data_IF_238700877990
#
_entry.id   IF_238700877990
#
_cell.length_a   1.000
_cell.length_b   1.000
_cell.length_c   1.000
_cell.angle_alpha   90.00
_cell.angle_beta   90.00
_cell.angle_gamma   90.00
#
_symmetry.space_group_name_H-M   'P 1'
#
loop_
_entity.id
_entity.type
_entity.pdbx_description
1 polymer ?
#
# COMPACT_ATOMS: atom_id res chain seq x y z
N UNK A 1 -26.40 21.58 4.25
CA UNK A 1 -26.33 21.94 5.55
C UNK A 1 -24.53 21.54 5.39
N UNK A 2 -23.69 22.67 5.98
CA UNK A 2 -22.05 22.45 5.68
C UNK A 2 -21.93 21.72 6.97
N UNK A 3 -21.13 20.74 7.01
CA UNK A 3 -20.55 19.76 7.93
C UNK A 3 -19.66 20.59 8.42
N UNK A 4 -20.10 20.32 9.87
CA UNK A 4 -19.00 20.77 11.45
C UNK A 4 -17.35 20.51 10.88
N UNK A 5 -17.11 21.69 11.09
CA UNK A 5 -15.14 21.49 10.80
C UNK A 5 -14.55 20.26 11.64
N UNK A 6 -15.16 19.73 12.72
CA UNK A 6 -14.86 18.86 13.55
C UNK A 6 -15.44 17.52 12.84
N UNK A 7 -16.33 17.22 12.45
CA UNK A 7 -16.74 16.15 11.47
C UNK A 7 -15.43 15.96 10.25
N UNK A 8 -15.33 17.42 9.31
CA UNK A 8 -14.60 17.23 8.33
C UNK A 8 -13.32 16.44 8.71
N UNK A 9 -12.52 17.43 9.69
CA UNK A 9 -11.16 17.41 10.25
C UNK A 9 -11.25 15.79 10.62
N UNK A 10 -12.05 14.88 11.22
CA UNK A 10 -12.28 13.25 11.50
C UNK A 10 -12.16 12.54 10.39
N UNK A 11 -13.23 12.69 9.56
CA UNK A 11 -13.24 11.95 8.52
C UNK A 11 -11.67 11.66 7.45
N UNK A 12 -10.97 12.74 7.63
CA UNK A 12 -9.60 13.23 6.90
C UNK A 12 -9.27 12.33 7.69
N UNK A 13 -8.74 12.62 9.06
CA UNK A 13 -7.67 11.42 9.73
C UNK A 13 -7.92 10.06 9.62
N UNK A 14 -9.44 9.72 9.81
CA UNK A 14 -10.00 8.47 9.94
C UNK A 14 -9.09 7.69 7.82
N UNK A 15 -9.39 8.74 6.70
CA UNK A 15 -8.41 8.06 5.72
C UNK A 15 -7.01 7.85 5.62
N UNK A 16 -6.49 8.95 6.13
CA UNK A 16 -4.98 8.91 5.97
C UNK A 16 -4.75 7.52 7.21
N UNK A 17 -5.31 7.29 8.61
CA UNK A 17 -4.78 5.93 9.21
C UNK A 17 -5.25 5.16 8.23
N UNK A 18 -6.47 5.10 7.43
CA UNK A 18 -6.98 4.04 6.30
C UNK A 18 -5.48 3.40 5.51
N UNK A 19 -5.16 4.63 5.01
CA UNK A 19 -4.00 4.32 3.68
C UNK A 19 -2.75 3.32 4.63
N UNK A 20 -2.44 4.18 5.80
CA UNK A 20 -1.52 3.64 6.65
C UNK A 20 -1.91 2.18 7.10
N UNK A 21 -2.44 1.61 7.25
CA UNK A 21 -3.28 0.40 7.80
C UNK A 21 -2.96 -0.05 6.63
N UNK A 22 -3.47 -0.08 5.71
CA UNK A 22 -3.68 -0.60 4.14
C UNK A 22 -1.80 -0.43 3.47
N UNK A 23 -1.23 -0.01 4.01
CA UNK A 23 -0.19 -0.09 3.51
C UNK A 23 0.85 -1.08 4.33
N UNK A 24 0.97 -1.12 5.60
CA UNK A 24 0.87 -2.28 6.36
C UNK A 24 0.81 -3.34 6.30
N UNK A 25 -0.45 -3.45 5.94
CA UNK A 25 -1.06 -5.13 6.26
C UNK A 25 -0.97 -5.45 4.35
N UNK A 26 -0.68 -4.55 2.94
CA UNK A 26 -0.48 -4.82 2.54
C UNK A 26 0.92 -5.61 2.33
N UNK A 27 2.03 -5.53 2.83
CA UNK A 27 3.56 -6.06 2.94
C UNK A 27 3.44 -7.43 3.74
N UNK A 28 2.30 -7.82 4.47
CA UNK A 28 2.63 -9.42 4.94
C UNK A 28 2.46 -10.00 3.85
N UNK A 29 1.44 -10.49 3.35
CA UNK A 29 1.55 -11.13 2.16
C UNK A 29 2.78 -11.78 1.49
N UNK A 30 3.26 -10.49 0.56
CA UNK A 30 3.95 -10.94 -0.04
C UNK A 30 5.04 -11.28 0.36
N UNK A 31 6.03 -10.60 1.34
CA UNK A 31 7.04 -10.76 2.65
C UNK A 31 6.85 -12.08 3.36
N UNK A 32 6.05 -12.43 3.57
CA UNK A 32 5.92 -13.83 4.66
C UNK A 32 6.10 -15.06 2.95
N UNK A 33 5.62 -14.61 1.69
CA UNK A 33 5.43 -16.12 0.81
C UNK A 33 7.17 -15.80 0.04
N UNK A 34 7.43 -14.60 0.07
CA UNK A 34 9.13 -14.63 -1.14
C UNK A 34 9.97 -14.95 0.24
N UNK A 35 9.99 -14.61 1.00
CA UNK A 35 10.85 -15.00 2.16
C UNK A 35 10.27 -16.08 3.19
N UNK A 36 9.77 -16.82 2.80
CA UNK A 36 9.13 -18.54 3.53
C UNK A 36 10.17 -19.54 3.77
N UNK A 37 11.55 -19.54 3.10
CA UNK A 37 12.65 -19.93 3.47
C UNK A 37 13.41 -19.38 4.60
N UNK A 38 13.31 -18.18 4.79
CA UNK A 38 14.57 -17.29 5.36
C UNK A 38 13.51 -16.09 6.98
N UNK A 39 12.94 -16.64 7.52
CA UNK A 39 12.16 -16.14 8.74
C UNK A 39 12.96 -14.97 9.17
N UNK A 40 14.10 -14.61 8.98
CA UNK A 40 14.85 -13.48 9.78
C UNK A 40 14.67 -12.25 8.79
N UNK A 41 14.47 -12.62 7.72
CA UNK A 41 14.11 -10.89 6.72
C UNK A 41 12.74 -11.18 6.67
N UNK A 42 11.56 -11.85 6.94
CA UNK A 42 10.42 -11.48 6.58
C UNK A 42 10.46 -10.47 8.40
N UNK A 43 10.71 -11.06 9.26
CA UNK A 43 11.02 -9.91 10.75
C UNK A 43 11.32 -8.76 10.96
N UNK A 44 12.99 -8.94 9.96
CA UNK A 44 13.02 -7.36 9.66
C UNK A 44 11.85 -6.84 8.78
N UNK A 45 11.58 -6.94 7.06
CA UNK A 45 10.75 -6.20 7.01
C UNK A 45 9.34 -5.75 7.51
N UNK A 46 8.84 -7.29 7.90
CA UNK A 46 7.40 -7.01 8.31
C UNK A 46 7.44 -6.15 10.32
N UNK A 47 8.57 -6.44 10.48
CA UNK A 47 8.70 -5.55 11.92
C UNK A 47 9.07 -3.70 11.30
N UNK A 48 9.97 -3.64 10.20
CA UNK A 48 10.47 -2.25 10.35
C UNK A 48 9.11 -1.50 9.56
N UNK A 49 8.27 -2.18 8.58
CA UNK A 49 6.93 -0.99 7.95
C UNK A 49 6.01 -1.07 9.10
N UNK A 50 5.99 -2.34 10.01
CA UNK A 50 4.90 -2.07 10.99
C UNK A 50 5.17 -1.10 12.29
N UNK A 51 6.57 -0.82 12.44
CA UNK A 51 6.74 0.37 13.06
C UNK A 51 7.21 1.47 12.72
N UNK A 52 7.46 1.82 11.34
CA UNK A 52 6.89 2.98 10.42
C UNK A 52 5.74 3.29 10.33
N UNK A 53 4.66 2.46 10.41
CA UNK A 53 3.27 3.06 9.92
C UNK A 53 2.23 3.11 11.24
N UNK A 54 2.94 2.59 12.27
CA UNK A 54 2.45 2.96 13.71
C UNK A 54 2.60 3.79 14.33
N UNK A 55 3.99 4.73 13.41
CA UNK A 55 4.55 6.15 13.96
C UNK A 55 3.86 6.71 13.17
N UNK A 56 3.65 6.67 11.94
CA UNK A 56 2.43 7.40 11.18
C UNK A 56 1.31 7.33 11.44
N UNK A 57 0.91 6.55 12.08
CA UNK A 57 -1.03 6.53 12.74
C UNK A 57 -0.31 7.58 13.55
N UNK A 58 0.18 7.11 15.19
CA UNK A 58 0.21 8.02 16.34
C UNK A 58 0.50 9.59 15.72
N UNK A 59 1.04 9.68 14.65
CA UNK A 59 1.63 11.38 14.10
C UNK A 59 0.35 11.67 13.67
N UNK A 60 -0.82 10.98 12.90
CA UNK A 60 -2.02 11.65 12.28
C UNK A 60 -3.15 11.59 13.28
N UNK A 61 -2.82 10.90 14.36
CA UNK A 61 -3.87 10.90 15.49
C UNK A 61 -3.52 11.91 16.77
N UNK A 62 -2.41 12.43 16.59
CA UNK A 62 -2.03 13.26 17.44
C UNK A 62 -1.86 15.05 16.90
N UNK A 63 -3.20 15.42 18.12
CA UNK A 63 -3.52 16.89 17.75
C UNK A 63 -2.80 17.85 17.26
N UNK A 64 -1.43 17.88 17.74
CA UNK A 64 -0.25 18.71 17.87
C UNK A 64 0.41 18.18 16.36
N UNK A 65 0.68 16.88 15.83
CA UNK A 65 1.30 16.73 14.85
C UNK A 65 0.44 16.58 13.49
N UNK A 66 -0.83 16.82 14.00
CA UNK A 66 -1.47 16.79 12.53
C UNK A 66 -1.90 18.18 12.66
N UNK A 67 -1.84 19.20 12.98
CA UNK A 67 -1.49 20.39 12.61
C UNK A 67 -0.62 20.69 11.14
N UNK A 68 -1.00 21.64 10.30
CA UNK A 68 -0.59 22.39 9.34
C UNK A 68 1.08 22.19 9.05
N UNK A 69 1.56 23.34 10.13
CA UNK A 69 3.35 22.42 10.90
C UNK A 69 4.18 21.63 10.01
N UNK A 70 3.49 20.42 10.62
CA UNK A 70 4.20 19.41 10.72
C UNK A 70 3.63 18.37 9.17
N UNK A 71 2.98 18.72 8.68
CA UNK A 71 2.35 18.86 6.96
C UNK A 71 3.41 17.70 6.30
N UNK A 72 4.57 18.23 6.21
CA UNK A 72 6.14 18.06 6.08
C UNK A 72 6.67 16.74 6.02
N UNK A 73 6.42 16.58 7.35
CA UNK A 73 7.08 15.54 8.36
C UNK A 73 5.95 14.35 7.95
N UNK A 74 4.36 14.80 7.92
CA UNK A 74 3.72 13.54 7.19
C UNK A 74 3.63 12.66 6.04
N UNK A 75 4.31 13.81 5.36
CA UNK A 75 4.40 13.68 3.97
C UNK A 75 5.42 12.71 3.58
N UNK A 76 6.35 13.03 4.30
CA UNK A 76 8.10 12.29 4.65
C UNK A 76 7.99 10.85 4.99
N UNK A 77 6.99 10.77 5.98
CA UNK A 77 6.07 9.89 6.97
C UNK A 77 5.81 8.50 5.94
N UNK A 78 4.88 8.98 5.03
CA UNK A 78 4.45 8.28 4.11
C UNK A 78 5.18 7.67 2.77
N UNK A 79 6.17 8.84 1.97
CA UNK A 79 7.45 8.56 1.37
C UNK A 79 8.12 7.43 1.43
N UNK A 80 8.63 7.53 3.00
CA UNK A 80 9.77 6.78 3.59
C UNK A 80 8.62 5.22 3.95
N UNK A 81 7.59 5.18 4.17
CA UNK A 81 6.65 3.69 3.67
C UNK A 81 6.74 3.46 2.39
N UNK A 82 6.60 4.12 1.29
CA UNK A 82 6.40 3.90 0.33
C UNK A 82 7.89 3.63 -0.24
N UNK A 83 8.98 4.17 0.08
CA UNK A 83 10.63 3.98 -0.53
C UNK A 83 10.99 2.62 0.21
N UNK A 84 10.65 1.96 1.36
CA UNK A 84 11.12 1.01 2.48
C UNK A 84 10.54 0.01 1.53
N UNK A 85 9.54 -0.12 0.95
CA UNK A 85 9.13 -1.24 -0.06
C UNK A 85 10.01 -1.29 -0.99
N UNK A 86 10.91 -1.09 -1.71
CA UNK A 86 11.61 -0.88 -2.58
C UNK A 86 12.83 -1.87 -1.80
N UNK A 87 13.14 -1.97 -1.19
CA UNK A 87 14.63 -2.68 -0.45
C UNK A 87 13.94 -4.16 -0.64
N UNK A 88 13.01 -4.82 -0.03
CA UNK A 88 12.57 -6.39 -0.09
C UNK A 88 12.35 -6.74 -1.42
N UNK A 89 11.65 -5.77 -1.92
CA UNK A 89 11.79 -6.45 -3.76
C UNK A 89 13.27 -6.69 -4.25
N UNK A 90 13.64 -5.30 -4.21
CA UNK A 90 14.89 -5.86 -5.00
C UNK A 90 15.78 -7.04 -4.48
N UNK A 91 15.63 -7.01 -2.69
CA UNK A 91 16.49 -8.10 -2.40
C UNK A 91 15.61 -9.57 -2.29
N UNK A 92 14.46 -9.42 -2.96
CA UNK A 92 13.63 -10.62 -3.34
C UNK A 92 13.82 -11.29 -4.76
N UNK A 93 14.36 -10.52 -5.59
CA UNK A 93 15.19 -10.20 -7.33
C UNK A 93 16.02 -11.08 -6.72
N UNK A 94 17.25 -10.33 -6.15
CA UNK A 94 18.62 -10.93 -6.15
C UNK A 94 18.69 -12.49 -5.15
N UNK A 95 17.53 -12.74 -4.58
CA UNK A 95 17.71 -14.05 -3.94
C UNK A 95 16.58 -15.28 -4.18
N UNK A 96 15.91 -14.91 -4.89
CA UNK A 96 15.23 -15.82 -5.94
C UNK A 96 15.34 -15.61 -7.20
N UNK A 97 16.35 -15.33 -7.52
CA UNK A 97 16.71 -15.42 -8.99
C UNK A 97 16.57 -16.41 -10.16
N UNK A 98 16.56 -17.61 -9.17
CA UNK A 98 16.54 -19.29 -10.63
C UNK A 98 14.95 -19.32 -10.24
N UNK A 99 13.88 -19.18 -9.17
CA UNK A 99 12.53 -18.90 -9.05
C UNK A 99 12.13 -18.67 -10.22
N UNK A 100 11.07 -19.84 -11.27
CA UNK A 100 10.49 -20.00 -12.11
C UNK A 100 9.59 -18.97 -11.87
N UNK A 101 8.42 -18.69 -11.03
CA UNK A 101 7.20 -17.83 -10.60
C UNK A 101 7.63 -16.72 -9.97
N UNK A 102 8.63 -16.04 -10.32
CA UNK A 102 9.57 -14.67 -9.79
C UNK A 102 9.08 -13.79 -11.13
N UNK A 103 8.96 -14.03 -11.99
CA UNK A 103 8.53 -12.77 -12.93
C UNK A 103 6.73 -12.73 -12.94
N UNK A 104 6.68 -13.81 -12.74
CA UNK A 104 4.65 -13.61 -12.56
C UNK A 104 4.46 -12.77 -11.24
N UNK A 105 5.06 -12.95 -10.29
CA UNK A 105 5.29 -12.10 -8.96
C UNK A 105 5.37 -10.83 -9.02
N UNK A 106 6.51 -10.46 -9.59
CA UNK A 106 7.41 -9.42 -9.93
C UNK A 106 5.98 -8.01 -10.88
N UNK A 107 5.72 -9.08 -11.85
CA UNK A 107 4.42 -8.54 -13.03
C UNK A 107 3.38 -8.04 -12.43
N UNK A 108 2.63 -8.76 -11.17
CA UNK A 108 1.43 -8.34 -10.19
C UNK A 108 2.09 -7.39 -9.17
N UNK A 109 3.02 -7.19 -8.71
CA UNK A 109 3.60 -6.28 -7.64
C UNK A 109 3.56 -5.00 -8.96
N UNK A 110 4.48 -5.17 -9.60
CA UNK A 110 4.40 -4.09 -10.55
C UNK A 110 2.68 -2.98 -11.30
N UNK A 111 1.83 -4.06 -11.15
CA UNK A 111 0.59 -4.21 -11.36
C UNK A 111 0.11 -3.04 -10.11
N UNK A 112 0.22 -3.55 -9.19
CA UNK A 112 0.23 -2.59 -8.12
C UNK A 112 0.44 -1.65 -8.01
N UNK A 113 1.48 -1.43 -7.70
CA UNK A 113 2.56 -0.05 -7.47
C UNK A 113 2.22 0.91 -8.62
N UNK A 114 1.85 0.66 -9.65
CA UNK A 114 1.46 1.37 -10.87
C UNK A 114 0.29 1.71 -10.66
N UNK A 115 -1.34 0.69 -10.22
CA UNK A 115 -2.08 0.90 -9.92
C UNK A 115 -1.89 2.23 -8.75
N UNK A 116 -1.46 2.46 -7.78
CA UNK A 116 -1.17 3.14 -6.54
C UNK A 116 -0.40 4.47 -6.83
N UNK A 117 0.75 4.35 -7.94
CA UNK A 117 1.31 6.02 -8.14
C UNK A 117 0.41 6.27 -9.04
N UNK A 118 -0.51 5.63 -10.04
CA UNK A 118 -1.42 6.33 -10.78
C UNK A 118 -2.51 7.16 -10.00
N UNK A 119 -3.52 6.57 -9.02
CA UNK A 119 -4.75 6.67 -8.34
C UNK A 119 -3.42 8.31 -7.29
N UNK A 120 -2.51 8.19 -6.60
CA UNK A 120 -1.85 8.82 -6.12
C UNK A 120 -1.65 10.23 -6.70
N UNK A 121 -1.25 9.93 -8.32
CA UNK A 121 -1.06 10.85 -8.90
C UNK A 121 -2.50 11.86 -9.38
N UNK A 122 -3.53 11.08 -9.75
CA UNK A 122 -4.95 11.91 -9.52
C UNK A 122 -5.14 12.23 -8.42
N UNK A 123 -5.11 11.89 -7.10
CA UNK A 123 -5.38 12.72 -6.05
C UNK A 123 -5.01 14.34 -5.95
N UNK A 124 -3.51 13.89 -5.71
CA UNK A 124 -2.24 15.08 -6.00
C UNK A 124 -2.46 16.16 -6.79
N UNK A 125 -2.86 16.17 -8.17
CA UNK A 125 -2.63 16.88 -8.76
C UNK A 125 -4.10 17.13 -9.16
N UNK A 126 -5.58 16.86 -8.76
CA UNK A 126 -6.73 17.48 -8.67
C UNK A 126 -7.13 17.19 -9.94
N UNK A 127 -6.75 16.75 -10.95
CA UNK A 127 -6.96 16.54 -12.50
C UNK A 127 -8.98 16.33 -12.65
N UNK A 128 -8.83 16.82 -13.69
CA UNK A 128 -10.70 17.14 -13.75
C UNK A 128 -11.29 18.03 -13.45
N UNK A 129 -11.25 18.23 -11.92
CA UNK A 129 -11.24 19.31 -11.08
C UNK A 129 -11.29 20.14 -10.69
N UNK A 130 -9.99 20.32 -11.39
CA UNK A 130 -9.05 21.81 -11.03
C UNK A 130 -9.23 22.44 -13.09
N UNK A 131 -9.94 21.09 -13.80
CA UNK A 131 -9.94 22.01 -15.51
C UNK A 131 -11.42 22.66 -15.69
N UNK A 132 -12.71 21.53 -14.83
CA UNK A 132 -13.62 21.93 -14.96
C UNK A 132 -14.51 22.55 -13.18
N UNK A 133 -14.27 23.21 -13.09
CA UNK A 133 -14.78 23.72 -11.35
C UNK A 133 -16.53 23.54 -11.35
N UNK A 134 -16.97 22.72 -10.05
CA UNK A 134 -18.61 23.15 -10.42
C UNK A 134 -19.36 21.33 -11.31
N UNK A 135 -18.23 20.80 -11.97
CA UNK A 135 -19.00 19.46 -13.12
C UNK A 135 -18.49 18.52 -12.29
N UNK A 136 -17.78 18.75 -11.52
CA UNK A 136 -17.45 17.29 -10.92
C UNK A 136 -17.50 16.82 -9.16
N UNK A 137 -18.39 18.00 -8.56
CA UNK A 137 -18.92 17.80 -7.24
C UNK A 137 -19.07 16.65 -7.06
N UNK A 138 -20.16 16.02 -7.86
CA UNK A 138 -20.65 14.76 -6.94
C UNK A 138 -19.83 13.60 -7.59
N UNK A 139 -19.51 12.92 -8.73
CA UNK A 139 -19.08 11.97 -9.03
C UNK A 139 -17.39 12.52 -10.38
N UNK A 140 -16.68 11.70 -9.91
CA UNK A 140 -15.51 11.45 -10.97
C UNK A 140 -15.01 12.31 -10.49
N UNK A 141 -14.47 13.17 -9.29
CA UNK A 141 -13.54 13.93 -8.86
C UNK A 141 -12.06 13.16 -8.36
N UNK A 142 -10.97 13.89 -8.33
CA UNK A 142 -9.82 13.37 -8.12
C UNK A 142 -10.00 12.01 -6.79
N UNK A 143 -10.43 12.35 -5.87
CA UNK A 143 -10.28 11.37 -4.90
C UNK A 143 -11.24 10.24 -5.28
N UNK A 144 -12.19 10.23 -5.82
CA UNK A 144 -12.85 9.09 -6.06
C UNK A 144 -12.12 7.90 -7.19
N UNK A 145 -11.34 8.68 -7.88
CA UNK A 145 -10.81 8.16 -8.77
C UNK A 145 -9.53 7.55 -8.03
N UNK A 146 -8.91 8.26 -6.99
CA UNK A 146 -7.91 7.97 -6.37
C UNK A 146 -8.50 6.51 -5.87
N UNK A 147 -9.71 6.56 -4.75
CA UNK A 147 -9.99 4.91 -4.30
C UNK A 147 -10.52 4.15 -5.24
N UNK A 148 -10.60 4.37 -6.26
CA UNK A 148 -10.92 3.30 -7.65
C UNK A 148 -9.53 2.70 -7.62
N UNK A 149 -8.63 3.34 -8.26
CA UNK A 149 -6.97 2.58 -8.38
C UNK A 149 -6.71 2.01 -6.98
N UNK A 150 -7.09 2.54 -5.92
CA UNK A 150 -6.52 2.10 -4.62
C UNK A 150 -6.93 0.38 -4.37
N UNK A 151 -8.25 0.44 -4.61
CA UNK A 151 -9.41 -0.92 -5.05
C UNK A 151 -8.43 -1.86 -6.19
N UNK A 152 -8.24 -1.13 -7.40
CA UNK A 152 -7.40 -2.07 -8.22
C UNK A 152 -6.57 -2.53 -7.81
N UNK A 153 -5.42 -2.20 -6.86
CA UNK A 153 -3.98 -2.31 -6.20
C UNK A 153 -4.55 -3.43 -5.50
N UNK A 154 -5.44 -2.93 -4.26
CA UNK A 154 -6.15 -4.13 -3.94
C UNK A 154 -6.23 -5.25 -4.14
N UNK A 155 -7.36 -5.32 -4.91
CA UNK A 155 -7.77 -6.66 -6.02
C UNK A 155 -6.38 -7.56 -6.56
N UNK A 156 -5.70 -6.45 -7.34
CA UNK A 156 -4.52 -6.90 -7.78
C UNK A 156 -3.53 -8.10 -6.75
N UNK A 157 -3.04 -7.34 -5.47
CA UNK A 157 -2.65 -8.05 -4.71
C UNK A 157 -3.11 -8.98 -3.91
N UNK A 158 -4.23 -9.51 -3.96
CA UNK A 158 -5.06 -10.81 -3.68
C UNK A 158 -4.88 -11.71 -4.16
N UNK A 159 -5.05 -11.20 -5.60
CA UNK A 159 -4.75 -11.90 -6.58
C UNK A 159 -3.72 -12.84 -6.31
N UNK A 160 -2.49 -12.26 -6.07
CA UNK A 160 -1.02 -12.38 -5.68
C UNK A 160 -1.30 -13.58 -4.33
N UNK A 161 -2.11 -13.26 -3.43
CA UNK A 161 -1.90 -13.89 -2.22
C UNK A 161 -2.48 -15.44 -2.77
N UNK A 162 -3.58 -15.16 -3.76
CA UNK A 162 -4.07 -16.42 -3.73
C UNK A 162 -3.17 -17.30 -4.64
N UNK A 163 -2.68 -16.89 -6.08
CA UNK A 163 -1.29 -17.11 -6.55
C UNK A 163 -0.21 -18.62 -5.85
N UNK A 164 -0.03 -17.41 -5.06
CA UNK A 164 1.49 -17.61 -4.17
C UNK A 164 0.76 -19.08 -2.94
N UNK A 165 -0.61 -18.86 -2.57
CA UNK A 165 -1.31 -20.45 -1.86
C UNK A 165 -1.46 -21.37 -2.37
N UNK A 166 -1.72 -21.28 -4.00
CA UNK A 166 -2.00 -22.37 -4.73
C UNK A 166 -0.94 -23.24 -4.86
N UNK A 167 0.19 -22.28 -5.35
CA UNK A 167 1.54 -22.81 -5.66
C UNK A 167 2.15 -23.29 -4.47
N UNK A 168 2.36 -23.26 -3.08
CA UNK A 168 2.64 -23.87 -2.38
C UNK A 168 1.76 -24.99 -1.84
N UNK A 169 0.12 -25.07 -2.02
CA UNK A 169 -0.18 -26.44 -1.89
C UNK A 169 -0.23 -27.40 -3.13
N UNK A 170 0.42 -26.89 -4.25
CA UNK A 170 0.64 -28.05 -4.94
C UNK A 170 2.10 -28.71 -4.98
N UNK A 171 3.30 -27.62 -4.33
CA UNK A 171 4.77 -27.79 -4.11
C UNK A 171 4.04 -28.97 -3.08
N UNK A 172 3.45 -28.63 -2.15
CA UNK A 172 3.21 -29.61 -0.67
C UNK A 172 2.87 -31.40 -1.05
N UNK A 173 1.33 -31.01 -2.19
CA UNK A 173 1.16 -32.16 -2.83
C UNK A 173 2.26 -33.41 -3.21
N UNK A 174 2.72 -32.59 -4.09
CA UNK A 174 4.23 -32.96 -4.41
C UNK A 174 5.08 -33.57 -4.19
N UNK A 175 5.75 -32.88 -2.50
CA UNK A 175 6.29 -33.76 -1.69
C UNK A 175 5.64 -34.92 -0.85
N UNK A 176 4.26 -35.29 -0.96
CA UNK A 176 4.01 -35.78 -0.25
C UNK A 176 3.57 -37.64 -1.19
N UNK A 177 3.58 -36.91 -2.47
CA UNK A 177 3.30 -37.94 -3.48
C UNK A 177 4.59 -38.81 -3.72
N UNK A 178 5.99 -37.98 -3.33
CA UNK A 178 7.43 -38.81 -3.47
C UNK A 178 7.93 -39.60 -2.16
#
# INVERSE_FOLDING_TARGET
MPVSRQIFDATCTVDYVGISVMIITSFFPPIYYIFECDTHWQFIYLGGITVMGISTIITLLSPVLSTGKFRSLRAFMFVAMGLFGLIPVIHAVIVNWSEPQRNITLAYEAVMALSYLIGTMFYVSRILERWKPGWFDLAGHSHQIFHVFVIMGALTHYGVALIFLEFRDRKGRERVAT
#
